data_IF_880780201629
#
_entry.id   IF_880780201629
#
_cell.length_a   1.000
_cell.length_b   1.000
_cell.length_c   1.000
_cell.angle_alpha   90.00
_cell.angle_beta   90.00
_cell.angle_gamma   90.00
#
_symmetry.space_group_name_H-M   'P 1'
#
loop_
_entity.id
_entity.type
_entity.pdbx_description
1 polymer ?
#
# COMPACT_ATOMS: atom_id res chain seq x y z
N UNK A 1 -3.37 -18.82 -17.90
CA UNK A 1 -2.47 -18.86 -16.70
C UNK A 1 -2.94 -19.16 -15.32
N UNK A 2 -1.60 -20.14 -14.59
CA UNK A 2 -1.51 -20.70 -13.22
C UNK A 2 -1.38 -19.71 -12.60
N UNK A 3 -2.06 -19.38 -11.31
CA UNK A 3 -1.50 -18.63 -10.55
C UNK A 3 -1.26 -19.50 -9.29
N UNK A 4 0.27 -19.03 -8.37
CA UNK A 4 0.91 -19.35 -7.29
C UNK A 4 0.98 -18.62 -6.34
N UNK A 5 0.28 -18.61 -5.13
CA UNK A 5 -0.03 -17.57 -3.77
C UNK A 5 1.46 -18.16 -2.80
N UNK A 6 2.16 -17.42 -3.61
CA UNK A 6 3.40 -17.48 -2.35
C UNK A 6 3.80 -15.83 -1.45
N UNK A 7 4.54 -16.09 -0.38
CA UNK A 7 4.96 -15.23 0.36
C UNK A 7 5.90 -14.23 -0.49
N UNK A 8 5.68 -13.30 -0.34
CA UNK A 8 6.45 -11.77 -1.05
C UNK A 8 7.75 -11.99 -1.33
N UNK A 9 8.42 -12.26 -0.35
CA UNK A 9 9.99 -12.62 -0.32
C UNK A 9 10.26 -13.83 -1.22
N UNK A 10 9.28 -14.80 -1.31
CA UNK A 10 9.47 -15.72 -2.66
C UNK A 10 9.68 -15.40 -4.07
N UNK A 11 8.77 -14.52 -4.57
CA UNK A 11 8.38 -13.64 -5.53
C UNK A 11 10.10 -13.95 -6.35
N UNK A 12 10.62 -13.22 -6.57
CA UNK A 12 12.12 -12.81 -6.98
C UNK A 12 12.98 -14.67 -7.30
N UNK A 13 13.04 -14.81 -6.41
CA UNK A 13 13.64 -16.54 -6.13
C UNK A 13 12.58 -17.28 -6.87
N UNK A 14 11.90 -17.57 -7.41
CA UNK A 14 11.11 -18.10 -8.32
C UNK A 14 11.38 -17.88 -9.17
N UNK A 15 11.42 -16.09 -9.82
CA UNK A 15 11.61 -15.78 -10.98
C UNK A 15 12.65 -16.23 -11.81
N UNK A 16 13.48 -15.79 -10.71
CA UNK A 16 15.64 -16.49 -11.00
C UNK A 16 15.58 -17.85 -11.37
N UNK A 17 14.93 -18.55 -10.81
CA UNK A 17 15.34 -20.43 -11.09
C UNK A 17 14.08 -20.47 -12.34
N UNK A 18 13.49 -19.90 -12.70
CA UNK A 18 12.94 -19.86 -13.40
C UNK A 18 11.47 -20.66 -13.64
N UNK A 19 10.66 -21.84 -12.62
CA UNK A 19 9.66 -21.42 -11.79
C UNK A 19 8.78 -20.81 -11.80
N UNK A 20 9.06 -19.61 -11.96
CA UNK A 20 7.56 -18.37 -12.52
C UNK A 20 8.30 -17.75 -13.89
N UNK A 21 7.35 -17.56 -14.91
CA UNK A 21 7.40 -16.52 -16.00
C UNK A 21 7.61 -14.88 -15.37
N UNK A 22 6.19 -14.70 -14.53
CA UNK A 22 6.22 -13.40 -14.32
C UNK A 22 5.54 -12.82 -12.69
N UNK A 23 5.96 -12.19 -11.85
CA UNK A 23 5.75 -12.24 -10.75
C UNK A 23 5.10 -10.67 -10.01
N UNK A 24 3.91 -10.63 -9.30
CA UNK A 24 3.33 -9.48 -8.50
C UNK A 24 4.65 -8.79 -7.34
N UNK A 25 5.30 -7.93 -7.54
CA UNK A 25 6.36 -7.42 -6.62
C UNK A 25 5.24 -6.41 -5.94
N UNK A 26 5.36 -6.88 -4.45
CA UNK A 26 4.74 -5.79 -3.41
C UNK A 26 5.92 -5.27 -2.51
N UNK A 27 5.91 -4.02 -1.24
CA UNK A 27 6.59 -3.88 -0.34
C UNK A 27 7.97 -3.34 -0.93
N UNK A 28 9.62 -3.07 -0.37
CA UNK A 28 10.16 -3.07 -0.95
C UNK A 28 10.83 -3.43 -2.22
N UNK A 29 10.79 -4.38 -2.50
CA UNK A 29 11.51 -5.39 -3.87
C UNK A 29 10.97 -4.67 -5.38
N UNK A 30 10.09 -3.60 -5.13
CA UNK A 30 9.59 -2.59 -5.94
C UNK A 30 11.27 -1.77 -6.53
N UNK A 31 11.84 -1.52 -5.17
CA UNK A 31 13.35 -0.66 -5.50
C UNK A 31 14.83 -1.71 -5.72
N UNK A 32 14.50 -2.35 -5.38
CA UNK A 32 15.62 -3.55 -5.83
C UNK A 32 15.50 -5.09 -6.70
N UNK A 33 14.80 -4.82 -7.89
CA UNK A 33 14.32 -6.25 -8.54
C UNK A 33 15.30 -5.97 -9.82
N UNK A 34 15.53 -4.84 -10.21
CA UNK A 34 16.73 -4.61 -11.28
C UNK A 34 17.63 -4.80 -11.29
N UNK A 35 18.16 -4.52 -9.51
CA UNK A 35 19.74 -5.16 -9.08
C UNK A 35 19.98 -6.84 -9.53
N UNK A 36 18.64 -7.05 -9.28
CA UNK A 36 18.85 -8.81 -9.38
C UNK A 36 18.50 -9.01 -10.83
N UNK A 37 18.43 -7.84 -11.94
CA UNK A 37 18.71 -8.44 -13.08
C UNK A 37 16.78 -8.84 -14.00
N UNK A 38 16.02 -8.00 -13.24
CA UNK A 38 14.95 -8.76 -13.48
C UNK A 38 14.03 -7.55 -14.12
N UNK A 39 13.12 -7.02 -15.09
CA UNK A 39 13.11 -5.94 -15.55
C UNK A 39 11.23 -5.55 -15.29
N UNK A 40 11.25 -4.36 -15.15
CA UNK A 40 9.55 -4.08 -15.59
C UNK A 40 8.40 -4.37 -16.31
N UNK A 41 7.41 -5.05 -16.08
CA UNK A 41 6.67 -5.37 -17.23
C UNK A 41 5.72 -4.58 -17.40
N UNK A 42 5.05 -4.25 -16.36
CA UNK A 42 3.94 -3.28 -15.79
C UNK A 42 4.14 -3.00 -14.42
N UNK A 43 3.89 -1.70 -14.74
CA UNK A 43 3.71 -0.41 -13.48
C UNK A 43 2.42 -0.52 -13.12
N UNK A 44 1.45 -1.22 -12.41
CA UNK A 44 0.03 -1.73 -11.92
C UNK A 44 -0.02 -0.40 -10.99
N UNK A 45 0.29 0.68 -10.19
CA UNK A 45 -0.33 1.73 -10.00
C UNK A 45 -0.49 2.62 -11.30
N UNK A 46 0.63 3.13 -12.27
CA UNK A 46 0.50 3.57 -13.43
C UNK A 46 -0.79 3.06 -14.17
N UNK A 47 -1.23 2.19 -14.12
CA UNK A 47 -1.81 1.21 -15.70
C UNK A 47 -3.13 1.38 -14.37
N UNK A 48 -3.38 1.57 -13.25
CA UNK A 48 -4.39 2.26 -12.70
C UNK A 48 -4.68 3.35 -13.01
N UNK A 49 -4.05 4.33 -12.56
CA UNK A 49 -3.67 5.74 -12.60
C UNK A 49 -4.77 5.90 -14.50
N UNK A 50 -4.30 5.16 -15.67
CA UNK A 50 -4.43 5.92 -16.64
C UNK A 50 -5.36 4.87 -16.82
N UNK A 51 -6.36 3.81 -16.64
CA UNK A 51 -7.14 3.17 -17.03
C UNK A 51 -8.46 4.16 -15.97
N UNK A 52 -8.44 4.47 -14.74
CA UNK A 52 -9.34 4.87 -13.50
C UNK A 52 -9.76 6.34 -13.13
N UNK A 53 -8.12 7.27 -13.97
CA UNK A 53 -7.82 8.73 -13.13
C UNK A 53 -7.55 8.55 -11.94
N UNK A 54 -7.97 7.48 -11.54
CA UNK A 54 -7.76 7.54 -9.81
C UNK A 54 -5.86 6.72 -9.49
N UNK A 55 -5.76 7.28 -7.87
CA UNK A 55 -4.85 7.24 -7.37
C UNK A 55 -5.09 5.15 -7.10
N UNK A 56 -4.24 4.42 -6.91
CA UNK A 56 -4.61 3.01 -6.62
C UNK A 56 -4.56 2.99 -4.80
N UNK A 57 -5.66 2.47 -4.51
CA UNK A 57 -5.88 2.52 -2.58
C UNK A 57 -4.85 0.66 -2.38
N UNK A 58 -4.06 0.67 -1.51
CA UNK A 58 -3.37 0.03 -1.26
C UNK A 58 -3.43 -0.99 -0.14
N UNK A 59 -3.39 0.11 1.18
CA UNK A 59 -3.67 -0.10 2.17
C UNK A 59 -4.77 0.65 2.97
N UNK A 60 -5.10 0.48 3.98
CA UNK A 60 -6.22 0.90 5.31
C UNK A 60 -6.19 0.53 6.53
N UNK A 61 -6.20 1.00 7.38
CA UNK A 61 -6.39 1.18 8.39
C UNK A 61 -7.91 0.74 8.77
N UNK A 62 -8.53 -0.23 9.70
CA UNK A 62 -9.82 -0.85 9.54
C UNK A 62 -10.01 -0.82 11.56
N UNK A 63 -11.25 -0.48 11.68
CA UNK A 63 -11.95 -0.83 12.63
C UNK A 63 -12.80 -2.15 12.58
N UNK A 64 -12.47 -3.02 13.66
CA UNK A 64 -13.95 -3.70 13.99
C UNK A 64 -14.99 -2.83 14.51
N UNK A 65 -15.90 -3.55 13.43
CA UNK A 65 -17.37 -2.83 13.52
C UNK A 65 -17.94 -2.45 14.78
N UNK A 66 -17.82 -3.60 15.86
CA UNK A 66 -18.44 -3.55 17.00
C UNK A 66 -17.50 -2.43 18.11
N UNK A 67 -16.54 -1.80 17.96
CA UNK A 67 -16.15 -0.85 18.37
C UNK A 67 -16.54 0.62 18.22
N UNK A 68 -16.83 1.52 19.31
CA UNK A 68 -17.69 2.49 19.88
C UNK A 68 -16.60 3.45 18.78
N UNK A 69 -18.02 4.43 18.33
CA UNK A 69 -17.62 5.20 17.62
C UNK A 69 -16.20 6.53 18.52
N UNK A 70 -16.50 7.06 19.42
CA UNK A 70 -15.50 7.56 20.46
C UNK A 70 -14.11 7.01 20.64
N UNK A 71 -13.94 5.53 20.53
CA UNK A 71 -12.50 5.10 20.40
C UNK A 71 -12.02 5.33 19.21
N UNK A 72 -12.96 4.92 17.89
CA UNK A 72 -12.64 5.50 16.46
C UNK A 72 -12.15 7.05 16.38
N UNK A 73 -12.84 7.26 17.52
CA UNK A 73 -12.81 9.29 16.42
C UNK A 73 -11.18 9.52 17.64
N UNK A 74 -11.04 8.75 19.21
CA UNK A 74 -10.00 9.16 19.87
C UNK A 74 -8.82 8.70 18.95
N UNK A 75 -8.70 7.42 18.24
CA UNK A 75 -7.51 7.03 17.55
C UNK A 75 -7.52 7.47 16.53
N UNK A 76 -8.09 8.10 15.59
CA UNK A 76 -7.74 8.82 14.27
C UNK A 76 -7.57 9.95 14.55
N UNK A 77 -7.35 10.70 16.02
CA UNK A 77 -6.95 11.82 16.24
C UNK A 77 -5.89 11.99 16.95
N UNK A 78 -5.42 10.12 17.15
CA UNK A 78 -4.52 10.18 18.13
C UNK A 78 -2.91 9.62 16.78
N UNK A 79 -3.23 9.26 15.82
CA UNK A 79 -2.88 8.48 14.18
C UNK A 79 -2.28 10.01 13.88
N UNK A 80 -3.40 10.62 13.45
CA UNK A 80 -2.69 12.18 12.89
C UNK A 80 -1.66 13.04 13.42
N UNK A 81 -1.72 12.67 14.56
CA UNK A 81 -1.01 13.60 15.86
C UNK A 81 0.31 12.99 16.01
N UNK A 82 0.32 11.35 15.55
CA UNK A 82 1.81 10.44 15.51
C UNK A 82 2.43 11.09 14.47
N UNK A 83 1.51 11.21 13.03
CA UNK A 83 1.75 11.47 11.74
C UNK A 83 2.40 13.32 11.97
N UNK A 84 1.66 13.80 12.43
CA UNK A 84 1.96 15.60 12.64
C UNK A 84 3.25 15.50 13.25
N UNK A 85 3.91 14.44 14.51
CA UNK A 85 5.34 14.47 15.21
C UNK A 85 6.15 13.84 14.62
N UNK A 86 6.07 12.79 13.75
CA UNK A 86 7.00 12.26 13.08
C UNK A 86 7.73 13.03 11.97
N UNK A 87 6.70 13.90 11.20
CA UNK A 87 7.03 14.58 10.16
C UNK A 87 7.71 15.80 10.85
N UNK A 88 7.48 16.40 11.98
CA UNK A 88 8.24 17.28 12.47
C UNK A 88 9.80 16.60 12.90
N UNK A 89 9.73 15.85 13.72
CA UNK A 89 10.70 15.30 13.84
C UNK A 89 11.58 13.75 13.35
N UNK A 90 11.43 14.05 12.38
CA UNK A 90 11.78 12.39 11.18
C UNK A 90 13.26 12.14 11.95
N UNK A 91 14.32 12.88 11.99
CA UNK A 91 15.52 12.37 12.28
C UNK A 91 15.41 11.37 13.67
N UNK A 92 14.37 11.47 14.33
CA UNK A 92 14.23 10.71 15.71
C UNK A 92 13.42 9.55 15.72
N UNK A 93 12.78 9.70 14.19
CA UNK A 93 11.91 8.18 13.46
C UNK A 93 13.31 6.93 13.24
N UNK A 94 14.36 7.66 12.38
CA UNK A 94 15.14 6.61 11.78
C UNK A 94 15.71 5.58 12.79
N UNK A 95 16.32 5.70 14.23
CA UNK A 95 16.61 4.49 14.72
C UNK A 95 15.65 3.36 14.91
N UNK A 96 14.40 4.14 15.27
CA UNK A 96 13.19 2.51 14.80
C UNK A 96 12.84 2.04 13.26
N UNK A 97 12.80 3.16 12.59
CA UNK A 97 12.69 2.45 11.18
C UNK A 97 13.32 1.73 10.61
N UNK A 98 15.02 1.68 10.88
CA UNK A 98 16.02 0.79 10.06
C UNK A 98 15.99 -0.46 11.48
N UNK A 99 15.65 -0.63 12.30
CA UNK A 99 15.60 -1.57 13.25
C UNK A 99 14.56 -2.65 12.73
N UNK A 100 13.53 -1.72 11.88
CA UNK A 100 12.32 -2.74 11.41
C UNK A 100 12.33 -3.06 9.88
N UNK A 101 13.24 -2.40 9.03
CA UNK A 101 13.65 -2.10 7.85
C UNK A 101 14.41 -3.40 7.32
N UNK A 102 14.13 -4.09 6.45
CA UNK A 102 14.84 -4.76 5.70
C UNK A 102 16.26 -3.91 5.37
N UNK A 103 15.85 -3.09 4.62
CA UNK A 103 16.90 -1.86 4.16
C UNK A 103 17.50 -0.93 5.07
N UNK A 104 18.61 -1.12 4.31
CA UNK A 104 19.56 -0.15 5.55
C UNK A 104 20.18 0.95 5.10
N UNK A 105 19.57 1.61 4.27
CA UNK A 105 20.34 3.35 3.43
C UNK A 105 19.11 3.68 3.86
N UNK A 106 19.53 4.86 4.20
CA UNK A 106 18.34 6.27 4.57
C UNK A 106 17.98 7.11 3.70
N UNK A 107 18.36 6.74 2.18
CA UNK A 107 18.34 7.36 0.85
C UNK A 107 16.39 6.16 0.34
N UNK A 108 16.80 4.87 0.39
CA UNK A 108 15.74 3.87 0.18
C UNK A 108 14.76 4.50 1.32
N UNK A 109 14.63 4.43 2.54
CA UNK A 109 14.19 4.34 3.20
C UNK A 109 12.91 5.93 3.45
N UNK A 110 13.54 6.90 2.60
CA UNK A 110 12.99 8.22 2.59
C UNK A 110 12.09 8.24 1.74
N UNK A 111 12.70 7.59 0.07
CA UNK A 111 11.88 6.96 -0.96
C UNK A 111 10.39 6.29 -0.39
N UNK A 112 10.90 5.26 0.48
CA UNK A 112 9.89 4.84 0.66
C UNK A 112 8.49 5.68 1.33
N UNK A 113 9.21 6.08 2.04
CA UNK A 113 8.40 6.74 3.08
C UNK A 113 7.50 8.29 2.66
N UNK A 114 7.99 8.74 1.28
CA UNK A 114 7.55 10.31 0.58
C UNK A 114 6.43 8.77 -0.55
N UNK A 115 6.74 7.87 -0.50
CA UNK A 115 5.78 7.30 -1.41
C UNK A 115 4.42 6.85 -0.67
N UNK A 116 4.59 6.15 0.53
CA UNK A 116 3.44 5.96 0.87
C UNK A 116 2.71 6.58 2.34
N UNK A 117 3.63 7.80 3.08
CA UNK A 117 2.84 8.67 3.93
C UNK A 117 2.94 9.86 2.67
N UNK A 118 1.47 10.00 3.15
CA UNK A 118 1.29 11.44 2.25
C UNK A 118 0.05 11.79 2.63
N UNK A 119 -0.57 12.87 1.72
CA UNK A 119 -1.73 13.53 1.94
C UNK A 119 -3.17 12.26 2.51
N UNK A 120 -3.01 11.33 1.73
CA UNK A 120 -3.64 10.43 1.55
C UNK A 120 -3.99 9.39 3.49
N UNK A 121 -2.71 9.19 3.71
CA UNK A 121 -2.28 8.47 4.97
C UNK A 121 -3.15 10.00 6.02
N UNK A 122 -3.14 10.92 6.20
CA UNK A 122 -3.48 12.46 6.85
C UNK A 122 -4.88 11.99 6.85
N UNK A 123 -5.38 11.90 5.46
CA UNK A 123 -6.95 12.04 5.71
C UNK A 123 -7.23 11.52 4.00
N UNK A 124 -8.08 10.68 3.98
CA UNK A 124 -8.63 10.35 2.32
C UNK A 124 -9.41 11.46 1.68
N UNK A 125 -10.13 12.41 2.35
CA UNK A 125 -10.26 13.55 1.81
C UNK A 125 -11.62 12.85 0.94
N UNK A 126 -12.24 13.63 -0.19
CA UNK A 126 -13.07 12.89 -1.20
C UNK A 126 -12.38 12.39 -2.37
N UNK A 127 -11.16 12.69 -2.59
CA UNK A 127 -10.65 11.72 -3.65
C UNK A 127 -9.91 10.16 -3.19
N UNK A 128 -9.33 10.55 -1.97
CA UNK A 128 -9.05 9.18 -1.24
C UNK A 128 -10.24 8.26 -1.59
N UNK A 129 -11.65 8.56 -1.10
CA UNK A 129 -12.78 8.03 -0.66
C UNK A 129 -13.09 7.22 -2.06
N UNK A 130 -13.31 8.62 -3.17
CA UNK A 130 -14.04 7.99 -4.36
C UNK A 130 -12.68 6.92 -5.24
N UNK A 131 -11.19 6.82 -4.87
CA UNK A 131 -10.56 5.57 -5.31
C UNK A 131 -11.07 4.24 -5.10
N UNK A 132 -11.27 4.41 -3.34
CA UNK A 132 -11.81 3.40 -2.76
C UNK A 132 -12.93 2.57 -3.30
N UNK A 133 -14.04 3.86 -3.74
CA UNK A 133 -15.48 3.43 -4.35
C UNK A 133 -14.91 2.77 -6.15
N UNK A 134 -14.16 3.64 -6.30
CA UNK A 134 -13.84 3.14 -7.65
C UNK A 134 -13.38 1.53 -7.47
N UNK A 135 -12.27 1.10 -7.04
CA UNK A 135 -11.54 -0.14 -6.57
C UNK A 135 -12.61 -1.49 -6.02
N UNK A 136 -13.69 -0.61 -5.56
CA UNK A 136 -14.77 -1.57 -4.82
C UNK A 136 -15.66 -2.33 -6.14
N UNK A 137 -15.89 -0.90 -6.73
CA UNK A 137 -16.69 -1.01 -8.05
C UNK A 137 -16.15 -1.97 -8.95
N UNK A 138 -14.99 -1.55 -9.18
CA UNK A 138 -14.28 -2.68 -10.17
C UNK A 138 -14.29 -4.21 -9.56
N UNK A 139 -13.93 -4.22 -8.50
CA UNK A 139 -14.00 -5.43 -7.58
C UNK A 139 -15.36 -5.90 -7.69
N UNK A 140 -16.68 -5.53 -7.76
CA UNK A 140 -17.68 -5.82 -8.30
C UNK A 140 -17.76 -6.32 -9.45
N UNK A 141 -17.52 -5.58 -10.51
CA UNK A 141 -17.72 -6.37 -11.79
C UNK A 141 -16.85 -7.27 -12.00
N UNK A 142 -15.29 -7.58 -11.36
CA UNK A 142 -15.02 -8.45 -11.89
C UNK A 142 -15.24 -9.82 -10.88
N UNK A 143 -16.25 -10.08 -10.43
CA UNK A 143 -16.53 -10.91 -9.23
C UNK A 143 -16.07 -11.07 -7.97
N UNK A 144 -15.14 -10.65 -7.42
CA UNK A 144 -14.20 -10.87 -6.16
C UNK A 144 -15.15 -9.96 -4.93
N UNK A 145 -16.09 -9.16 -5.32
CA UNK A 145 -16.60 -8.31 -4.32
C UNK A 145 -18.22 -8.77 -4.20
N UNK A 146 -18.73 -8.30 -3.41
CA UNK A 146 -20.42 -8.61 -2.86
C UNK A 146 -21.04 -7.37 -3.23
N UNK A 147 -22.08 -6.78 -4.18
CA UNK A 147 -22.73 -6.41 -5.01
C UNK A 147 -22.73 -5.51 -3.20
N UNK A 148 -23.78 -4.07 -3.72
CA UNK A 148 -23.96 -2.77 -2.77
C UNK A 148 -23.96 -2.90 -1.27
N UNK A 149 -22.46 -2.89 -1.14
CA UNK A 149 -22.05 -2.79 0.25
C UNK A 149 -21.12 -1.33 0.33
N UNK A 150 -21.29 -0.37 -0.57
CA UNK A 150 -20.69 0.74 -0.61
C UNK A 150 -20.53 1.59 0.53
N UNK A 151 -21.86 1.88 1.27
CA UNK A 151 -22.39 2.04 2.47
C UNK A 151 -21.42 1.94 3.52
N UNK A 152 -20.98 0.56 3.65
CA UNK A 152 -20.40 -0.01 4.62
C UNK A 152 -18.54 0.34 4.28
N UNK A 153 -18.18 0.96 3.66
CA UNK A 153 -16.55 1.18 3.44
C UNK A 153 -15.91 2.44 4.55
N UNK A 154 -16.47 2.88 4.86
CA UNK A 154 -16.29 4.18 6.30
C UNK A 154 -17.14 4.29 6.96
#
# INVERSE_FOLDING_TARGET
>A
MQTIPVRYDKIIPLLISGEADFGVLIHEERFTYEKQGLSKFQDLGEWWEETTGKHIPLGAIAFRRDIQKEWKENFDSSLKLSLDLAYKNRETTYEYILKHSQETTREVVDAHIELYVNEFTRSLGVEGRDAILTLYQKGVEAGFLPAGKEKELF
#
